data_IF_041662350116
#
_entry.id   IF_041662350116
#
_cell.length_a   1.000
_cell.length_b   1.000
_cell.length_c   1.000
_cell.angle_alpha   90.00
_cell.angle_beta   90.00
_cell.angle_gamma   90.00
#
_symmetry.space_group_name_H-M   'P 1'
#
loop_
_entity.id
_entity.type
_entity.pdbx_description
1 polymer ?
#
# COMPACT_ATOMS: atom_id res chain seq x y z
N UNK A 1 -15.95 -12.13 -38.80
CA UNK A 1 -14.63 -11.37 -38.27
C UNK A 1 -14.73 -11.37 -36.75
N UNK A 2 -14.00 -11.96 -36.41
CA UNK A 2 -13.94 -12.38 -34.94
C UNK A 2 -13.80 -11.12 -33.97
N UNK A 3 -14.62 -10.84 -33.00
CA UNK A 3 -14.43 -9.64 -32.20
C UNK A 3 -13.06 -9.32 -31.24
N UNK A 4 -12.06 -10.42 -31.68
CA UNK A 4 -10.87 -10.35 -31.18
C UNK A 4 -9.77 -9.67 -32.49
N UNK A 5 -10.29 -9.46 -33.54
CA UNK A 5 -9.48 -8.93 -33.87
C UNK A 5 -9.35 -6.94 -33.88
N UNK A 6 -10.23 -6.81 -33.89
CA UNK A 6 -10.92 -5.02 -33.32
C UNK A 6 -10.19 -5.03 -31.80
N UNK A 7 -9.89 -5.33 -31.44
CA UNK A 7 -9.28 -5.12 -30.27
C UNK A 7 -7.62 -5.69 -30.08
N UNK A 8 -7.07 -5.23 -30.74
CA UNK A 8 -5.37 -5.98 -30.69
C UNK A 8 -4.45 -4.70 -30.96
N UNK A 9 -3.51 -4.39 -30.04
CA UNK A 9 -2.42 -3.29 -29.56
C UNK A 9 -1.40 -4.38 -29.83
N UNK A 10 -0.20 -4.10 -31.22
CA UNK A 10 1.05 -4.30 -31.79
C UNK A 10 2.09 -3.89 -30.54
N UNK A 11 2.92 -4.59 -29.89
CA UNK A 11 3.80 -3.97 -28.89
C UNK A 11 5.24 -3.41 -30.10
N UNK A 12 5.69 -2.59 -29.46
CA UNK A 12 6.95 -2.13 -30.28
C UNK A 12 7.97 -3.51 -29.19
N UNK A 13 9.30 -3.19 -29.96
CA UNK A 13 10.32 -4.41 -29.24
C UNK A 13 10.71 -3.29 -27.70
N UNK A 14 10.40 -2.07 -27.74
CA UNK A 14 10.62 -1.47 -26.04
C UNK A 14 10.22 -1.57 -25.28
N UNK A 15 8.49 -1.81 -25.90
CA UNK A 15 7.72 -2.57 -24.86
C UNK A 15 7.56 -3.77 -24.82
N UNK A 16 7.85 -4.30 -25.11
CA UNK A 16 8.25 -6.21 -25.01
C UNK A 16 9.37 -6.52 -24.22
N UNK A 17 10.26 -5.52 -24.17
CA UNK A 17 11.18 -5.68 -23.25
C UNK A 17 10.87 -5.16 -21.64
N UNK A 18 9.82 -3.86 -21.60
CA UNK A 18 9.61 -3.25 -20.51
C UNK A 18 8.54 -4.20 -19.70
N UNK A 19 7.63 -4.95 -20.55
CA UNK A 19 6.71 -6.07 -20.10
C UNK A 19 7.50 -7.55 -19.66
N UNK A 20 8.78 -7.95 -20.32
CA UNK A 20 9.14 -8.86 -19.99
C UNK A 20 10.33 -8.52 -18.56
N UNK A 21 10.61 -7.27 -18.02
CA UNK A 21 11.24 -6.79 -17.07
C UNK A 21 10.11 -6.66 -15.94
N UNK A 22 9.11 -6.28 -16.63
CA UNK A 22 7.53 -5.66 -15.39
C UNK A 22 7.23 -6.79 -14.73
N UNK A 23 7.36 -8.27 -15.77
CA UNK A 23 7.04 -9.34 -15.81
C UNK A 23 7.83 -10.31 -14.32
N UNK A 24 9.58 -9.43 -14.92
CA UNK A 24 10.06 -10.36 -14.14
C UNK A 24 10.24 -9.61 -12.23
N UNK A 25 10.06 -8.46 -12.54
CA UNK A 25 10.05 -8.06 -11.24
C UNK A 25 8.80 -8.24 -10.39
N UNK A 26 7.81 -8.35 -11.56
CA UNK A 26 6.49 -8.82 -10.52
C UNK A 26 6.77 -10.11 -10.02
N UNK A 27 7.00 -10.99 -10.43
CA UNK A 27 7.50 -12.37 -10.02
C UNK A 27 8.50 -12.37 -8.77
N UNK A 28 9.30 -11.71 -9.00
CA UNK A 28 10.47 -11.91 -7.78
C UNK A 28 9.53 -10.76 -6.32
N UNK A 29 9.00 -9.99 -6.58
CA UNK A 29 8.53 -8.83 -5.62
C UNK A 29 7.48 -10.19 -5.00
N UNK A 30 6.40 -10.75 -5.76
CA UNK A 30 5.49 -11.71 -5.30
C UNK A 30 6.13 -12.97 -4.41
N UNK A 31 7.02 -12.80 -4.53
CA UNK A 31 7.54 -14.50 -4.22
C UNK A 31 8.30 -13.77 -2.85
N UNK A 32 9.27 -12.65 -3.19
CA UNK A 32 9.63 -11.82 -1.56
C UNK A 32 8.59 -11.43 -0.95
N UNK A 33 7.16 -11.18 -0.91
CA UNK A 33 5.83 -10.87 -0.32
C UNK A 33 5.34 -11.98 0.22
N UNK A 34 5.56 -13.34 -0.44
CA UNK A 34 5.21 -14.21 0.29
C UNK A 34 5.77 -14.86 1.45
N UNK A 35 7.26 -15.00 0.95
CA UNK A 35 8.64 -15.06 1.90
C UNK A 35 8.19 -14.12 2.98
N UNK A 36 7.98 -12.92 3.31
CA UNK A 36 7.91 -11.90 4.04
C UNK A 36 7.03 -12.16 5.12
N UNK A 37 5.82 -12.36 4.41
CA UNK A 37 4.28 -12.73 4.65
C UNK A 37 4.94 -13.97 5.96
N UNK A 38 5.30 -15.01 5.40
CA UNK A 38 5.34 -16.09 6.47
C UNK A 38 6.58 -15.84 7.33
N UNK A 39 7.42 -15.34 7.31
CA UNK A 39 8.35 -14.67 7.95
C UNK A 39 7.51 -13.88 9.19
N UNK A 40 6.96 -12.84 8.62
CA UNK A 40 5.96 -12.41 9.71
C UNK A 40 5.06 -12.72 10.38
N UNK A 41 4.49 -14.03 10.05
CA UNK A 41 3.51 -14.91 10.53
C UNK A 41 4.10 -15.42 11.81
N UNK A 42 5.48 -16.35 11.45
CA UNK A 42 6.21 -17.07 12.43
C UNK A 42 6.67 -16.42 13.27
N UNK A 43 7.15 -15.02 13.19
CA UNK A 43 8.02 -13.83 13.94
C UNK A 43 6.45 -13.62 15.10
N UNK A 44 5.55 -13.22 14.31
CA UNK A 44 4.12 -12.79 15.31
C UNK A 44 3.55 -13.97 16.73
N UNK A 45 3.71 -15.66 15.79
CA UNK A 45 3.61 -16.65 17.06
C UNK A 45 4.09 -16.69 17.87
N UNK A 46 5.44 -16.33 17.74
CA UNK A 46 6.38 -16.36 18.68
C UNK A 46 7.10 -15.65 19.61
N UNK A 47 6.01 -14.21 19.40
CA UNK A 47 6.21 -13.31 20.58
C UNK A 47 4.51 -13.37 21.65
N UNK A 48 5.24 -13.33 22.88
CA UNK A 48 4.32 -13.34 24.15
C UNK A 48 3.03 -12.88 23.35
N UNK A 49 1.70 -13.52 24.18
CA UNK A 49 0.94 -12.83 23.96
C UNK A 49 -0.08 -11.36 24.46
N UNK A 50 0.82 -10.95 24.91
CA UNK A 50 0.75 -9.58 25.91
C UNK A 50 1.26 -8.49 24.91
N UNK A 51 2.29 -8.61 24.08
CA UNK A 51 3.11 -7.74 23.30
C UNK A 51 1.95 -8.17 21.97
N UNK A 52 2.00 -9.69 21.33
CA UNK A 52 0.84 -9.86 20.38
C UNK A 52 -0.67 -9.41 20.33
N UNK A 53 -1.35 -9.01 21.61
CA UNK A 53 -2.65 -7.94 21.50
C UNK A 53 -2.33 -6.78 21.28
N UNK A 54 -1.36 -6.21 21.57
CA UNK A 54 -0.84 -4.62 21.10
C UNK A 54 -0.19 -4.38 19.92
N UNK A 55 0.14 -5.32 19.33
CA UNK A 55 0.37 -5.41 17.66
C UNK A 55 -0.42 -5.66 16.69
N UNK A 56 -1.66 -5.97 17.14
CA UNK A 56 -2.72 -6.90 16.42
C UNK A 56 -3.56 -6.04 15.68
N UNK A 57 -3.43 -4.45 15.26
CA UNK A 57 -4.12 -3.54 14.46
C UNK A 57 -3.08 -3.29 13.32
N UNK A 58 -1.71 -3.17 13.66
CA UNK A 58 -1.11 -2.67 12.81
C UNK A 58 -0.48 -4.11 11.77
N UNK A 59 -0.45 -5.20 12.27
CA UNK A 59 -0.10 -6.47 11.29
C UNK A 59 -1.69 -6.94 11.03
N UNK A 60 -2.81 -6.41 10.68
CA UNK A 60 -4.28 -6.03 10.41
C UNK A 60 -3.76 -5.42 8.77
N UNK A 61 -3.35 -4.06 9.05
CA UNK A 61 -2.76 -2.72 8.22
C UNK A 61 -1.67 -3.67 7.40
N UNK A 62 -0.76 -4.02 7.98
CA UNK A 62 0.51 -4.54 7.29
C UNK A 62 -0.09 -5.59 5.96
N UNK A 63 -0.57 -6.55 6.76
CA UNK A 63 -1.34 -7.55 6.24
C UNK A 63 -2.11 -7.81 4.85
N UNK A 64 -2.46 -6.15 4.84
CA UNK A 64 -3.92 -5.27 3.99
C UNK A 64 -2.68 -5.06 2.52
N UNK A 65 -1.78 -4.57 2.96
CA UNK A 65 -0.61 -3.91 2.02
C UNK A 65 0.19 -4.63 1.37
N UNK A 66 0.69 -6.10 2.35
CA UNK A 66 1.15 -7.13 1.64
C UNK A 66 0.40 -8.09 0.52
N UNK A 67 -0.89 -7.99 1.10
CA UNK A 67 -1.98 -8.78 0.02
C UNK A 67 -2.03 -7.68 -0.94
N UNK A 68 -2.18 -6.55 -1.24
CA UNK A 68 -2.60 -5.66 -2.10
C UNK A 68 -1.24 -5.55 -3.19
N UNK A 69 0.36 -5.69 -2.41
CA UNK A 69 1.35 -6.09 -3.27
C UNK A 69 1.63 -7.33 -4.05
N UNK A 70 0.82 -8.24 -3.41
CA UNK A 70 0.98 -9.72 -4.30
C UNK A 70 -0.11 -9.75 -5.20
N UNK A 71 -1.16 -9.16 -5.08
CA UNK A 71 -1.84 -8.68 -6.27
C UNK A 71 -1.46 -8.28 -7.32
N UNK A 72 -1.17 -6.69 -7.06
CA UNK A 72 -0.21 -5.82 -8.00
C UNK A 72 1.08 -6.84 -8.94
N UNK A 73 1.81 -7.92 -7.86
CA UNK A 73 2.74 -8.44 -8.55
C UNK A 73 2.25 -9.40 -9.50
N UNK A 74 1.33 -9.85 -8.95
CA UNK A 74 0.57 -11.07 -9.84
C UNK A 74 0.46 -10.39 -11.11
N UNK A 75 -0.66 -9.08 -11.01
CA UNK A 75 -0.92 -8.78 -12.22
C UNK A 75 0.40 -7.90 -13.18
N UNK A 76 1.56 -8.14 -12.76
CA UNK A 76 2.91 -7.59 -13.91
C UNK A 76 3.57 -9.19 -14.05
N UNK A 77 3.48 -10.01 -12.87
CA UNK A 77 3.65 -11.15 -13.73
C UNK A 77 2.87 -11.42 -14.91
N UNK A 78 2.06 -11.57 -14.95
CA UNK A 78 1.08 -11.81 -16.18
C UNK A 78 1.16 -11.10 -17.58
N UNK A 79 2.22 -9.92 -17.05
CA UNK A 79 2.56 -9.08 -19.03
C UNK A 79 3.45 -10.07 -19.66
N UNK A 80 4.31 -11.11 -19.00
CA UNK A 80 4.69 -12.40 -19.42
C UNK A 80 4.19 -13.05 -20.93
N UNK A 81 2.66 -12.89 -21.23
CA UNK A 81 1.87 -13.45 -21.97
C UNK A 81 2.26 -12.41 -22.85
N UNK A 82 2.22 -10.90 -22.68
CA UNK A 82 2.21 -9.84 -23.82
C UNK A 82 3.56 -9.68 -24.34
N UNK A 83 4.56 -9.94 -23.44
CA UNK A 83 5.65 -10.43 -24.28
C UNK A 83 5.98 -11.41 -24.98
N UNK A 84 5.56 -12.31 -24.69
CA UNK A 84 5.87 -13.79 -25.33
C UNK A 84 4.72 -13.22 -26.85
N UNK A 85 3.36 -13.21 -26.73
CA UNK A 85 2.98 -12.74 -27.81
C UNK A 85 2.63 -11.68 -29.07
N UNK A 86 3.77 -10.26 -28.20
CA UNK A 86 3.97 -9.40 -29.03
C UNK A 86 2.80 -8.15 -29.18
N UNK A 87 1.57 -8.27 -28.46
CA UNK A 87 0.53 -7.95 -28.91
C UNK A 87 -0.15 -8.04 -27.61
N UNK A 88 -1.06 -7.15 -27.42
CA UNK A 88 -2.45 -6.95 -25.66
C UNK A 88 -3.24 -7.24 -26.72
N UNK A 89 -4.67 -8.37 -26.15
CA UNK A 89 -5.89 -8.10 -26.69
C UNK A 89 -6.87 -8.20 -25.72
N UNK A 90 -8.26 -7.64 -25.82
CA UNK A 90 -8.93 -8.08 -25.23
C UNK A 90 -9.62 -9.59 -24.94
N UNK A 91 -10.34 -9.56 -23.88
CA UNK A 91 -10.33 -11.04 -23.25
C UNK A 91 -10.47 -10.82 -21.49
N UNK A 92 -10.99 -12.17 -21.52
CA UNK A 92 -10.81 -12.84 -20.38
C UNK A 92 -9.47 -12.63 -19.48
N UNK A 93 -8.59 -13.25 -20.28
CA UNK A 93 -7.24 -12.73 -19.63
C UNK A 93 -6.62 -11.15 -19.45
N UNK A 94 -6.89 -9.74 -20.08
CA UNK A 94 -6.92 -8.51 -19.91
C UNK A 94 -8.32 -7.89 -19.06
N UNK A 95 -9.24 -8.48 -18.86
CA UNK A 95 -10.51 -8.10 -17.65
C UNK A 95 -9.75 -8.35 -16.22
N UNK A 96 -9.21 -10.10 -16.52
CA UNK A 96 -8.33 -10.56 -14.94
C UNK A 96 -6.95 -9.68 -14.45
N UNK A 97 -6.30 -9.26 -15.37
CA UNK A 97 -5.15 -8.85 -15.47
C UNK A 97 -5.17 -6.67 -14.99
N UNK A 98 -6.44 -6.65 -15.40
CA UNK A 98 -6.86 -5.05 -15.00
C UNK A 98 -7.66 -4.81 -13.69
N UNK A 99 -8.53 -5.38 -13.33
CA UNK A 99 -8.46 -5.76 -11.87
C UNK A 99 -7.99 -6.26 -10.92
N UNK A 100 -7.15 -7.18 -11.52
CA UNK A 100 -5.42 -7.73 -10.74
C UNK A 100 -5.33 -6.14 -10.21
N UNK A 101 -4.68 -5.63 -10.77
CA UNK A 101 -3.73 -4.29 -11.19
C UNK A 101 -4.25 -3.30 -10.24
N UNK A 102 -5.33 -2.95 -10.32
CA UNK A 102 -6.63 -1.95 -9.95
C UNK A 102 -6.88 -2.17 -8.72
N UNK A 103 -7.51 -3.29 -8.23
CA UNK A 103 -6.86 -3.75 -6.36
C UNK A 103 -5.82 -3.58 -5.88
N UNK A 104 -4.99 -4.43 -6.45
CA UNK A 104 -3.56 -3.94 -5.77
C UNK A 104 -2.90 -2.60 -5.41
N UNK A 105 -2.76 -1.88 -6.75
CA UNK A 105 -2.37 -0.34 -6.32
C UNK A 105 -3.72 0.27 -6.17
N UNK A 106 -4.30 0.20 -5.74
CA UNK A 106 -5.33 1.42 -4.89
C UNK A 106 -5.61 0.60 -3.54
N UNK A 107 -5.42 -0.72 -3.51
CA UNK A 107 -5.66 -1.22 -2.46
C UNK A 107 -3.94 -0.83 -1.78
N UNK A 108 -3.01 -0.69 -2.34
CA UNK A 108 -1.77 -0.52 -1.85
C UNK A 108 -1.91 1.09 -1.26
N UNK A 109 -2.05 1.78 -2.14
CA UNK A 109 -2.10 3.36 -1.56
C UNK A 109 -3.04 3.51 -0.53
N UNK A 110 -4.86 2.84 -0.34
CA UNK A 110 -5.09 3.05 0.87
C UNK A 110 -4.64 2.09 2.15
N UNK A 111 -3.92 1.07 1.88
CA UNK A 111 -3.35 0.56 3.37
C UNK A 111 -1.98 1.46 3.99
N UNK A 112 -0.93 2.08 2.73
CA UNK A 112 -0.32 3.07 3.38
C UNK A 112 -0.88 3.91 3.77
N UNK A 113 -2.11 5.09 3.41
CA UNK A 113 -2.73 5.87 4.13
C UNK A 113 -3.24 5.48 5.22
N UNK A 114 -3.82 4.24 5.60
CA UNK A 114 -4.11 3.90 6.44
C UNK A 114 -3.07 3.56 7.85
N UNK A 115 -2.33 3.53 7.44
CA UNK A 115 -0.79 3.08 8.27
C UNK A 115 -0.13 4.13 8.90
N UNK A 116 -0.24 5.16 7.77
CA UNK A 116 0.39 6.91 8.02
C UNK A 116 -0.68 7.47 9.27
N UNK A 117 -1.91 7.12 9.04
CA UNK A 117 -2.51 7.54 10.13
C UNK A 117 -2.29 7.24 11.47
N UNK A 118 -2.61 5.84 11.18
CA UNK A 118 -2.42 4.99 12.53
C UNK A 118 -1.04 5.03 13.20
N UNK A 119 -0.01 5.66 12.52
CA UNK A 119 1.27 5.90 13.03
C UNK A 119 1.32 7.61 13.68
N UNK A 120 1.01 7.93 12.78
CA UNK A 120 0.73 9.33 13.61
C UNK A 120 -0.01 10.04 14.66
N UNK A 121 -1.31 8.86 14.50
CA UNK A 121 -2.04 8.82 15.97
C UNK A 121 -1.00 8.38 16.96
N UNK A 122 -0.79 7.25 17.13
CA UNK A 122 0.05 6.74 18.02
C UNK A 122 1.51 7.46 18.38
N UNK A 123 1.43 8.49 17.32
CA UNK A 123 2.84 9.84 18.27
C UNK A 123 2.23 10.53 18.77
N UNK A 124 1.37 11.29 18.07
CA UNK A 124 0.61 12.66 18.36
C UNK A 124 -0.30 12.71 19.84
N UNK A 125 -0.66 11.58 20.00
CA UNK A 125 -1.43 11.52 21.50
C UNK A 125 -0.85 10.98 22.67
N UNK A 126 -1.77 11.43 23.72
CA UNK A 126 -0.58 10.94 25.01
C UNK A 126 -0.94 9.37 24.85
N UNK A 127 0.60 8.91 25.75
CA UNK A 127 0.65 7.31 26.12
C UNK A 127 -0.65 7.17 26.67
N UNK A 128 -1.78 7.65 27.33
CA UNK A 128 -3.25 7.43 28.09
C UNK A 128 -4.21 7.33 27.20
N UNK A 129 -3.78 7.87 25.62
CA UNK A 129 -4.89 7.26 24.68
C UNK A 129 -4.34 6.52 23.91
N UNK A 130 -2.63 6.77 23.69
CA UNK A 130 -1.86 5.33 22.83
C UNK A 130 -2.13 4.24 23.65
N UNK A 131 -1.81 3.83 24.80
CA UNK A 131 -2.08 2.60 25.53
C UNK A 131 -3.64 2.01 25.37
N UNK A 132 -4.69 2.85 25.61
CA UNK A 132 -6.47 2.38 24.78
C UNK A 132 -6.48 2.53 23.17
N UNK A 133 -5.59 2.83 22.39
CA UNK A 133 -5.70 2.85 20.80
C UNK A 133 -4.58 1.60 20.38
N UNK A 134 -3.96 1.52 21.41
CA UNK A 134 -3.17 0.19 21.60
C UNK A 134 -3.73 -1.54 21.41
N UNK A 135 -4.41 -1.08 23.21
CA UNK A 135 -5.45 -2.25 23.31
C UNK A 135 -6.52 -2.07 22.34
N UNK A 136 -7.37 -1.17 22.10
CA UNK A 136 -8.45 -1.52 20.99
C UNK A 136 -8.43 -1.03 20.02
N UNK A 137 -7.25 -1.01 19.15
CA UNK A 137 -6.87 -0.50 17.55
C UNK A 137 -7.04 -1.07 16.76
N UNK A 138 -7.21 -2.69 17.34
CA UNK A 138 -7.51 -3.85 16.31
C UNK A 138 -8.83 -3.64 15.43
N UNK A 139 -10.03 -3.41 16.69
CA UNK A 139 -11.22 -3.08 15.56
C UNK A 139 -11.40 -2.20 14.78
N UNK A 140 -10.82 -0.77 15.11
CA UNK A 140 -10.81 0.14 13.84
C UNK A 140 -10.27 -0.31 13.01
N UNK A 141 -8.59 -1.06 12.92
CA UNK A 141 -8.16 -1.67 11.78
C UNK A 141 -9.05 -2.43 10.77
N UNK A 142 -9.43 -3.39 11.80
CA UNK A 142 -10.62 -4.36 11.08
C UNK A 142 -11.04 -3.75 10.08
N UNK A 143 -11.93 -2.62 11.16
CA UNK A 143 -12.98 -2.26 9.95
C UNK A 143 -12.86 -1.45 9.23
N UNK A 144 -11.51 -0.74 9.04
CA UNK A 144 -11.09 0.00 7.87
C UNK A 144 -10.68 -0.96 6.81
N UNK A 145 -9.78 -1.92 6.98
CA UNK A 145 -9.46 -3.09 5.75
C UNK A 145 -10.65 -3.87 5.40
N UNK A 146 -11.56 -3.86 5.94
CA UNK A 146 -12.85 -4.00 5.85
C UNK A 146 -13.93 -3.63 4.66
N UNK A 147 -14.05 -2.08 5.42
CA UNK A 147 -13.94 -1.05 4.28
C UNK A 147 -13.35 -1.08 2.39
N UNK A 148 -12.03 -0.90 3.01
CA UNK A 148 -10.97 -1.07 2.18
C UNK A 148 -11.18 -2.02 0.78
N UNK A 149 -11.22 -3.09 1.65
CA UNK A 149 -11.04 -4.55 0.48
C UNK A 149 -12.67 -5.11 -0.02
N UNK A 150 -13.79 -4.35 0.66
CA UNK A 150 -15.23 -4.51 0.11
C UNK A 150 -15.53 -3.14 -1.04
N UNK A 151 -14.15 -1.91 -0.64
CA UNK A 151 -14.44 -1.13 -1.93
C UNK A 151 -13.43 -1.89 -3.24
N UNK A 152 -12.59 -2.38 -3.05
CA UNK A 152 -11.61 -2.63 -4.26
C UNK A 152 -12.24 -3.92 -4.79
N UNK A 153 -13.08 -4.73 -3.73
CA UNK A 153 -13.69 -5.90 -4.71
C UNK A 153 -15.36 -5.34 -5.54
N UNK A 154 -15.69 -4.46 -4.93
CA UNK A 154 -17.33 -4.51 -5.23
C UNK A 154 -17.12 -3.32 -6.58
N UNK A 155 -15.86 -2.56 -6.25
CA UNK A 155 -16.12 -1.30 -7.79
C UNK A 155 -15.83 -1.59 -9.16
N UNK A 156 -14.64 -3.15 -8.84
CA UNK A 156 -14.56 -3.60 -10.84
C UNK A 156 -15.69 -4.85 -11.13
N UNK A 157 -16.00 -5.52 -10.17
CA UNK A 157 -16.97 -6.17 -10.35
C UNK A 157 -18.56 -5.44 -11.14
N UNK A 158 -18.73 -4.57 -9.93
CA UNK A 158 -19.90 -3.35 -10.48
C UNK A 158 -19.56 -2.73 -11.49
N UNK A 159 -18.52 -2.52 -12.10
CA UNK A 159 -17.83 -1.89 -13.26
C UNK A 159 -17.90 -2.92 -14.59
N UNK A 160 -17.51 -3.88 -14.24
CA UNK A 160 -18.12 -5.18 -15.32
C UNK A 160 -19.08 -5.49 -15.49
N UNK A 161 -19.73 -5.75 -14.72
CA UNK A 161 -21.25 -6.05 -14.38
C UNK A 161 -21.95 -4.87 -15.21
N UNK A 162 -22.03 -3.44 -14.90
CA UNK A 162 -22.32 -2.43 -15.90
C UNK A 162 -22.03 -2.45 -17.54
N UNK A 163 -20.79 -2.92 -18.10
CA UNK A 163 -20.03 -2.29 -19.13
C UNK A 163 -20.14 -3.80 -19.63
N UNK A 164 -20.86 -4.75 -19.58
CA UNK A 164 -20.54 -6.07 -20.63
C UNK A 164 -20.82 -6.04 -21.71
N UNK A 165 -21.13 -4.97 -22.36
CA UNK A 165 -21.53 -4.66 -23.85
C UNK A 165 -20.16 -4.73 -24.72
N UNK A 166 -20.04 -6.33 -24.98
CA UNK A 166 -18.46 -6.35 -26.06
C UNK A 166 -19.17 -5.74 -27.39
N UNK A 167 -20.07 -4.75 -27.75
CA UNK A 167 -20.54 -4.84 -29.16
C UNK A 167 -19.58 -4.15 -30.10
N UNK A 168 -18.44 -2.87 -28.71
CA UNK A 168 -17.57 -2.43 -29.46
C UNK A 168 -16.19 -2.28 -28.06
N UNK A 169 -14.99 -2.78 -28.91
CA UNK A 169 -13.97 -2.36 -28.46
C UNK A 169 -13.74 -1.13 -27.34
N UNK A 170 -14.40 0.13 -27.86
CA UNK A 170 -14.24 0.92 -27.25
C UNK A 170 -15.20 1.32 -25.57
N UNK A 171 -15.94 0.60 -26.16
CA UNK A 171 -17.08 -0.18 -24.75
C UNK A 171 -16.75 -0.34 -23.64
N UNK A 172 -15.63 -1.40 -24.12
CA UNK A 172 -15.05 -2.35 -22.65
C UNK A 172 -14.62 -1.65 -21.35
N UNK A 173 -14.82 -1.48 -20.57
CA UNK A 173 -14.46 -1.34 -18.83
C UNK A 173 -12.87 -1.10 -19.39
N UNK A 174 -12.57 -3.22 -19.48
CA UNK A 174 -11.12 -3.21 -19.38
C UNK A 174 -10.47 -3.33 -20.72
N UNK A 175 -9.64 -2.91 -21.38
CA UNK A 175 -9.10 -2.54 -22.78
C UNK A 175 -7.34 -2.83 -22.71
N UNK A 176 -7.12 -3.08 -23.31
CA UNK A 176 -5.33 -3.09 -23.70
C UNK A 176 -5.11 -1.80 -24.15
N UNK A 177 -3.87 -1.60 -23.15
CA UNK A 177 -3.31 0.18 -22.75
C UNK A 177 -1.87 -0.81 -23.37
N UNK A 178 -0.81 0.02 -24.00
CA UNK A 178 0.34 -0.42 -25.06
C UNK A 178 1.37 -1.26 -24.34
N UNK A 179 1.25 -1.34 -23.18
CA UNK A 179 2.00 -2.62 -21.93
C UNK A 179 1.03 -3.51 -21.26
N UNK A 180 -0.14 -3.38 -20.86
CA UNK A 180 -0.88 -3.49 -19.82
C UNK A 180 -2.77 -3.46 -20.00
N UNK A 181 -2.91 -4.67 -19.58
CA UNK A 181 -4.63 -4.19 -19.42
C UNK A 181 -5.32 -3.33 -18.39
N UNK A 182 -6.11 -2.28 -18.45
CA UNK A 182 -6.59 -1.01 -17.63
C UNK A 182 -7.49 -0.70 -17.89
N UNK A 183 -8.42 0.07 -16.91
CA UNK A 183 -9.42 0.70 -17.43
C UNK A 183 -9.24 1.47 -18.83
N UNK A 184 -10.58 1.43 -19.79
CA UNK A 184 -10.54 1.94 -20.75
C UNK A 184 -10.31 3.65 -20.81
N UNK A 185 -10.13 4.54 -21.68
CA UNK A 185 -9.49 5.89 -22.10
C UNK A 185 -11.25 6.53 -21.80
N UNK A 186 -11.87 5.76 -22.23
CA UNK A 186 -13.04 6.18 -22.10
C UNK A 186 -13.80 6.46 -21.24
N UNK A 187 -13.56 6.19 -19.58
CA UNK A 187 -13.97 6.07 -18.65
C UNK A 187 -12.97 6.91 -17.82
N UNK A 188 -12.82 8.13 -18.37
CA UNK A 188 -11.69 8.99 -17.43
C UNK A 188 -12.48 8.88 -15.99
N UNK A 189 -13.76 9.51 -15.50
CA UNK A 189 -14.35 9.65 -14.36
C UNK A 189 -14.02 8.19 -13.50
N UNK A 190 -14.46 7.06 -13.96
CA UNK A 190 -14.18 5.73 -13.36
C UNK A 190 -12.53 5.26 -13.22
N UNK A 191 -11.74 5.92 -13.91
CA UNK A 191 -10.28 6.07 -13.27
C UNK A 191 -9.75 6.93 -12.41
N UNK A 192 -10.68 7.98 -12.02
CA UNK A 192 -10.63 8.62 -11.22
C UNK A 192 -10.72 8.10 -9.69
N UNK A 193 -11.81 7.82 -9.66
CA UNK A 193 -12.65 7.56 -8.68
C UNK A 193 -11.98 6.14 -8.35
N UNK A 194 -11.64 5.12 -9.20
CA UNK A 194 -11.28 3.46 -8.78
C UNK A 194 -9.85 3.69 -8.08
N UNK A 195 -9.04 4.64 -8.53
CA UNK A 195 -7.45 4.70 -8.44
C UNK A 195 -7.41 6.08 -7.72
N UNK A 196 -7.00 6.81 -9.10
CA UNK A 196 -6.44 8.46 -9.38
C UNK A 196 -6.46 8.78 -7.95
N UNK A 197 -7.76 9.63 -7.51
CA UNK A 197 -8.60 9.61 -6.47
C UNK A 197 -7.47 9.74 -5.06
N UNK A 198 -7.38 8.21 -5.20
CA UNK A 198 -6.63 7.37 -3.62
C UNK A 198 -5.15 7.66 -3.87
N UNK A 199 -4.79 7.53 -4.72
CA UNK A 199 -3.01 7.86 -5.04
C UNK A 199 -2.95 9.03 -4.82
N UNK A 200 -3.39 9.86 -5.11
CA UNK A 200 -3.38 11.35 -5.05
C UNK A 200 -3.32 11.84 -3.27
N UNK A 201 -5.02 11.16 -2.49
CA UNK A 201 -5.17 11.50 -1.55
C UNK A 201 -3.98 11.10 -0.44
N UNK A 202 -3.09 9.73 -0.73
CA UNK A 202 -2.72 8.85 0.10
C UNK A 202 -1.09 9.41 -0.23
N UNK A 203 -0.78 9.87 -1.11
CA UNK A 203 0.66 10.66 -1.11
C UNK A 203 0.70 12.13 -0.63
N UNK A 204 -0.43 12.87 -1.06
CA UNK A 204 -0.88 13.91 -0.09
C UNK A 204 -0.67 13.72 1.36
N UNK A 205 -1.64 13.05 2.12
CA UNK A 205 -1.27 12.92 3.68
C UNK A 205 -0.21 12.79 3.83
N UNK A 206 0.35 11.32 3.45
CA UNK A 206 1.70 10.83 3.54
C UNK A 206 2.59 12.06 3.72
N UNK A 207 2.46 12.29 2.73
CA UNK A 207 4.23 13.57 2.84
C UNK A 207 3.65 14.71 3.66
N UNK A 208 2.20 14.93 4.08
CA UNK A 208 1.82 15.86 5.13
C UNK A 208 2.26 15.25 6.54
N UNK A 209 1.93 14.21 6.78
CA UNK A 209 2.12 13.45 8.07
C UNK A 209 3.75 13.38 8.44
N UNK A 210 4.40 12.81 7.26
CA UNK A 210 6.05 12.34 7.71
C UNK A 210 6.35 13.91 7.87
N UNK A 211 6.18 14.90 7.11
CA UNK A 211 6.90 16.24 7.34
C UNK A 211 6.64 17.06 8.74
N UNK A 212 5.67 16.48 9.35
CA UNK A 212 5.25 16.94 10.61
C UNK A 212 5.67 16.33 11.62
N UNK A 213 5.83 14.99 11.70
CA UNK A 213 6.56 14.10 12.19
C UNK A 213 8.12 14.39 12.19
N UNK A 214 8.38 14.78 10.84
CA UNK A 214 10.12 15.24 10.72
C UNK A 214 10.69 16.09 11.83
N UNK A 215 9.04 17.65 11.97
CA UNK A 215 9.28 18.57 12.34
C UNK A 215 9.48 18.66 13.84
N UNK A 216 8.94 17.39 14.75
CA UNK A 216 8.31 17.20 15.62
C UNK A 216 10.04 16.65 15.96
N UNK A 217 10.44 15.85 15.13
CA UNK A 217 11.54 14.91 15.66
C UNK A 217 12.82 15.98 16.01
N UNK A 218 12.68 16.83 14.75
CA UNK A 218 14.02 17.48 14.80
C UNK A 218 13.91 18.59 15.48
N UNK A 219 13.08 18.76 16.72
CA UNK A 219 12.78 19.86 18.06
C UNK A 219 12.49 21.09 17.78
N UNK A 220 12.44 21.51 16.27
CA UNK A 220 12.46 22.79 15.68
C UNK A 220 10.88 23.37 16.01
N UNK A 221 9.89 22.39 16.37
CA UNK A 221 8.63 22.74 16.98
C UNK A 221 9.14 22.23 18.43
N UNK A 222 9.09 23.25 18.95
CA UNK A 222 9.05 23.21 20.59
C UNK A 222 7.63 23.17 21.06
N UNK A 223 6.89 22.40 21.51
CA UNK A 223 5.47 22.18 22.14
C UNK A 223 5.19 23.54 23.02
N UNK A 224 5.99 24.80 22.82
CA UNK A 224 5.77 26.05 24.31
C UNK A 224 4.62 26.82 23.85
N UNK A 225 3.97 27.03 25.08
CA UNK A 225 2.99 27.64 25.36
C UNK A 225 1.63 27.87 24.82
N UNK A 226 1.82 27.66 23.59
CA UNK A 226 0.32 27.66 22.65
C UNK A 226 -0.55 26.84 22.76
N UNK A 227 -0.38 25.74 22.73
CA UNK A 227 -1.22 24.74 23.09
C UNK A 227 -1.33 23.50 23.98
N UNK A 228 -2.37 24.07 25.14
CA UNK A 228 -1.94 23.33 26.26
C UNK A 228 -2.28 21.52 26.15
N UNK A 229 -2.87 21.35 25.50
CA UNK A 229 -3.23 19.47 25.76
C UNK A 229 -1.88 18.73 25.12
N UNK A 230 -1.02 19.18 24.60
CA UNK A 230 0.07 18.76 24.01
C UNK A 230 0.99 18.03 25.56
N UNK A 231 1.08 16.92 25.81
CA UNK A 231 2.03 16.84 27.19
C UNK A 231 3.15 16.79 27.17
N UNK A 232 3.53 17.80 28.15
CA UNK A 232 4.94 17.91 28.45
C UNK A 232 5.49 17.30 29.02
N UNK A 233 4.95 16.16 29.03
CA UNK A 233 5.81 14.50 29.52
C UNK A 233 6.37 14.14 28.43
N UNK A 234 6.40 14.14 27.32
CA UNK A 234 7.36 13.51 26.20
C UNK A 234 9.16 14.39 26.42
N UNK A 235 9.03 15.73 27.42
CA UNK A 235 10.24 16.23 27.43
C UNK A 235 11.09 16.26 28.63
N UNK A 236 10.09 15.62 29.74
CA UNK A 236 10.53 15.09 31.07
C UNK A 236 10.62 13.56 31.64
N UNK A 237 11.07 12.79 30.24
CA UNK A 237 11.51 11.40 31.01
C UNK A 237 12.90 11.88 30.61
N UNK A 238 13.67 10.91 31.12
CA UNK A 238 15.34 11.30 31.05
C UNK A 238 15.24 9.63 29.85
N UNK A 239 13.83 9.02 29.67
CA UNK A 239 14.09 8.13 28.11
C UNK A 239 13.65 8.64 26.98
N UNK A 240 13.58 10.02 26.60
CA UNK A 240 13.06 11.29 25.82
C UNK A 240 14.15 12.00 25.49
N UNK A 241 15.31 11.80 26.65
CA UNK A 241 16.84 12.26 26.63
C UNK A 241 17.21 11.23 25.18
N UNK A 242 16.85 9.83 25.08
CA UNK A 242 17.22 8.83 24.13
C UNK A 242 16.01 8.64 23.15
N UNK A 243 15.12 9.53 23.11
CA UNK A 243 14.43 9.57 21.52
C UNK A 243 15.00 10.71 20.67
N UNK A 244 16.06 11.72 20.82
CA UNK A 244 17.12 11.45 19.88
C UNK A 244 17.55 10.74 19.12
N UNK A 245 17.91 9.29 19.78
CA UNK A 245 18.62 8.08 19.87
C UNK A 245 17.95 7.68 18.44
N UNK A 246 18.70 7.84 17.45
CA UNK A 246 18.71 6.99 15.90
C UNK A 246 17.58 5.46 15.82
N UNK A 247 17.81 4.76 17.38
CA UNK A 247 16.78 3.76 17.78
C UNK A 247 15.50 4.08 17.46
N UNK A 248 14.98 5.21 17.77
CA UNK A 248 13.35 5.27 18.03
C UNK A 248 13.17 5.53 16.03
N UNK A 249 13.50 5.96 15.71
CA UNK A 249 13.34 6.19 14.07
C UNK A 249 13.72 5.44 13.60
N UNK A 250 14.85 4.17 13.46
CA UNK A 250 15.32 3.15 13.32
C UNK A 250 13.66 1.90 13.88
N UNK A 251 13.26 1.71 14.96
CA UNK A 251 11.87 1.65 15.85
C UNK A 251 10.48 1.83 14.88
N UNK A 252 10.70 2.53 14.31
CA UNK A 252 9.65 3.25 13.62
C UNK A 252 9.64 2.77 12.10
N UNK A 253 10.54 2.58 11.38
CA UNK A 253 10.92 1.95 10.29
C UNK A 253 10.64 0.58 10.34
N UNK A 254 10.83 -0.01 11.54
CA UNK A 254 11.20 -1.60 11.46
C UNK A 254 10.12 -1.65 12.14
N UNK A 255 9.26 -1.15 12.79
CA UNK A 255 7.60 -1.29 13.58
C UNK A 255 6.52 -2.31 12.86
N UNK A 256 6.97 -2.20 11.74
CA UNK A 256 6.37 -3.45 10.68
C UNK A 256 6.77 -5.09 10.68
N UNK A 257 8.30 -4.47 11.03
CA UNK A 257 9.68 -5.61 10.63
C UNK A 257 10.23 -6.43 11.80
N UNK A 258 9.98 -7.56 11.86
CA UNK A 258 10.95 -7.93 13.57
C UNK A 258 12.12 -7.96 13.01
N UNK A 259 13.07 -7.04 12.59
CA UNK A 259 14.07 -7.36 12.19
C UNK A 259 15.26 -6.71 13.31
N UNK A 260 16.02 -7.06 14.28
CA UNK A 260 17.05 -6.78 14.68
C UNK A 260 17.86 -6.49 13.66
N UNK A 261 18.38 -5.19 12.93
CA UNK A 261 18.61 -5.03 11.56
C UNK A 261 19.56 -4.13 12.14
N UNK A 262 21.15 -4.77 11.75
CA UNK A 262 22.49 -4.24 11.91
C UNK A 262 22.42 -2.90 11.44
N UNK A 263 21.42 -1.84 11.28
CA UNK A 263 21.29 -0.51 10.97
C UNK A 263 21.13 0.28 12.79
N UNK A 264 21.63 -0.63 13.68
CA UNK A 264 21.80 -0.05 15.09
C UNK A 264 23.10 0.02 15.41
N UNK A 265 24.07 -0.09 14.55
CA UNK A 265 25.32 0.18 14.45
C UNK A 265 25.96 1.51 13.77
N UNK A 266 25.25 2.29 12.91
CA UNK A 266 25.38 3.35 11.98
C UNK A 266 25.12 4.64 12.52
N UNK A 267 26.63 5.08 12.92
CA UNK A 267 26.36 6.41 13.35
C UNK A 267 26.60 7.55 11.96
N UNK A 268 25.35 7.45 11.46
CA UNK A 268 24.97 8.64 11.16
C UNK A 268 25.51 10.29 11.17
N UNK A 269 25.82 11.37 10.66
CA UNK A 269 26.20 12.49 11.70
C UNK A 269 25.26 13.58 11.63
N UNK A 270 25.31 14.38 12.48
CA UNK A 270 24.78 15.45 13.25
C UNK A 270 23.94 15.99 12.08
N UNK A 271 22.61 16.88 12.95
CA UNK A 271 22.16 18.39 11.96
C UNK A 271 22.89 19.01 12.85
#
# INVERSE_FOLDING_TARGET
>A
MAAEDVCRYELTVGQVVGDSFSALVGTLSSLAVVIYTARMIDIYYRIPAEIRTLKRGVVVLVGSLLASDLLQGIGAAMDAKWANERSSRCGEYCTAQGALRLIGQTGDALSILGIAVATFISIWFPASHVRAFRSNGFKPAVIYVGIVWSYLLLWPIVAVGIHHNYDSPETLFFAPTPAWCWISESYKGARIAAEYAWLWLACAVTIVLYIWLGLLFCEIITPSSTWPHLPQRVYNNEDVKDYGDRRTAAMLISYPIGMDSPISKLKIQEC
#
